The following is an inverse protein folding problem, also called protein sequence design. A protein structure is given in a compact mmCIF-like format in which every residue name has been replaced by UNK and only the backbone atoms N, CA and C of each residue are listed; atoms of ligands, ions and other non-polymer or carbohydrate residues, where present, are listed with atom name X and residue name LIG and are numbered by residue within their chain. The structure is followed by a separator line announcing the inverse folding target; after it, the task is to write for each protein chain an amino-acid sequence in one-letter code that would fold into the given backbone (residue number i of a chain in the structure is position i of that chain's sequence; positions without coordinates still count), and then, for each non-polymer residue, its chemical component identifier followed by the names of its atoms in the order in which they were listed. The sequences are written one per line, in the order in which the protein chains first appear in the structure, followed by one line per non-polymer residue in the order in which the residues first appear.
data_IF_626986602026
#
_entry.id   IF_626986602026
#
_cell.length_a   1.000
_cell.length_b   1.000
_cell.length_c   1.000
_cell.angle_alpha   90.00
_cell.angle_beta   90.00
_cell.angle_gamma   90.00
#
_symmetry.space_group_name_H-M   'P 1'
#
loop_
_entity.id
_entity.type
_entity.pdbx_description
1 polymer ?
#
# COMPACT_ATOMS: atom_id res chain seq x y z
N UNK A 1 17.13 -20.83 0.84
CA UNK A 1 18.58 -20.13 -0.58
C UNK A 1 18.11 -18.93 -0.73
N UNK A 2 19.58 -18.22 -0.90
CA UNK A 2 19.91 -17.16 -0.80
C UNK A 2 19.38 -16.03 -2.13
N UNK A 3 18.28 -15.42 -2.37
CA UNK A 3 17.45 -15.08 -3.47
C UNK A 3 17.97 -13.82 -3.56
N UNK A 4 17.88 -12.59 -2.87
CA UNK A 4 18.53 -10.96 -3.35
C UNK A 4 19.59 -11.31 -2.38
N UNK A 5 21.37 -10.13 -2.59
CA UNK A 5 22.21 -9.76 -2.01
C UNK A 5 22.08 -8.71 -0.56
N UNK A 6 22.90 -8.80 0.58
CA UNK A 6 22.77 -7.61 1.33
C UNK A 6 22.19 -6.28 1.24
N UNK A 7 22.54 -5.71 0.16
CA UNK A 7 22.22 -4.47 -0.42
C UNK A 7 20.98 -4.41 -0.77
N UNK A 8 20.07 -4.77 -1.17
CA UNK A 8 18.67 -5.35 -2.09
C UNK A 8 17.97 -5.49 -0.95
N UNK A 9 18.51 -6.66 -0.54
CA UNK A 9 17.51 -6.76 1.18
C UNK A 9 17.31 -5.88 2.13
N UNK A 10 18.49 -4.82 1.94
CA UNK A 10 18.03 -3.34 3.15
C UNK A 10 17.42 -2.44 2.08
N UNK A 11 17.58 -2.36 0.91
CA UNK A 11 16.67 -1.21 0.25
C UNK A 11 14.97 -1.91 0.19
N UNK A 12 14.84 -3.36 -0.08
CA UNK A 12 13.41 -4.23 0.17
C UNK A 12 12.73 -3.56 1.15
N UNK A 13 13.38 -3.44 2.85
CA UNK A 13 13.47 -3.30 4.16
C UNK A 13 12.85 -1.80 4.12
N UNK A 14 13.68 -1.21 3.91
CA UNK A 14 13.57 0.48 3.87
C UNK A 14 12.16 1.01 3.20
N UNK A 15 12.36 0.20 1.71
CA UNK A 15 10.77 0.60 0.67
C UNK A 15 9.08 0.00 1.25
N UNK A 16 9.58 -1.27 1.97
CA UNK A 16 8.43 -2.18 2.74
C UNK A 16 7.56 -0.64 3.44
N UNK A 17 8.64 -0.55 4.48
CA UNK A 17 8.04 0.00 5.42
C UNK A 17 7.78 1.45 5.34
N UNK A 18 8.16 2.13 4.67
CA UNK A 18 7.67 3.48 3.70
C UNK A 18 6.24 3.09 3.13
N UNK A 19 6.56 1.98 2.29
CA UNK A 19 4.69 1.65 1.84
C UNK A 19 3.77 1.50 2.61
N UNK A 20 4.35 0.61 3.88
CA UNK A 20 3.27 0.40 4.62
C UNK A 20 2.51 1.83 5.41
N UNK A 21 3.37 2.21 5.58
CA UNK A 21 2.96 3.75 6.32
C UNK A 21 2.30 4.54 5.51
N UNK A 22 2.65 4.94 4.39
CA UNK A 22 1.79 5.38 3.31
C UNK A 22 0.49 4.92 2.59
N UNK A 23 0.51 3.76 2.45
CA UNK A 23 -0.87 3.10 2.64
C UNK A 23 -1.92 2.97 3.18
N UNK A 24 -1.17 2.55 4.46
CA UNK A 24 -2.49 2.39 5.63
C UNK A 24 -3.26 3.56 5.86
N UNK A 25 -2.27 5.05 5.77
CA UNK A 25 -2.19 6.24 6.18
C UNK A 25 -3.76 6.75 4.75
N UNK A 26 -3.21 5.95 3.37
CA UNK A 26 -4.05 6.35 2.89
C UNK A 26 -5.20 5.77 2.50
N UNK A 27 -5.58 4.70 3.21
CA UNK A 27 -6.44 3.35 2.72
C UNK A 27 -7.35 4.14 4.19
N UNK A 28 -6.98 4.53 5.25
CA UNK A 28 -7.59 5.14 6.22
C UNK A 28 -8.57 6.90 5.81
N UNK A 29 -7.74 7.43 4.85
CA UNK A 29 -8.18 8.76 4.42
C UNK A 29 -9.25 8.21 3.30
N UNK A 30 -9.15 7.19 2.34
CA UNK A 30 -10.56 7.17 1.62
C UNK A 30 -11.55 6.40 2.43
N UNK A 31 -11.40 5.37 3.60
CA UNK A 31 -12.67 4.91 4.31
C UNK A 31 -13.42 6.25 4.85
N UNK A 32 -13.04 7.11 4.96
CA UNK A 32 -13.62 8.31 5.70
C UNK A 32 -13.98 9.10 5.06
N UNK A 33 -13.76 8.99 3.76
CA UNK A 33 -14.26 9.86 2.45
C UNK A 33 -13.81 11.07 2.41
N UNK A 34 -12.38 11.05 2.63
CA UNK A 34 -11.68 12.41 2.61
C UNK A 34 -11.74 13.33 1.65
N UNK A 35 -12.09 14.44 1.59
CA UNK A 35 -12.63 15.43 -0.23
C UNK A 35 -10.94 15.55 -0.88
N UNK A 36 -10.05 15.49 0.37
CA UNK A 36 -8.75 15.86 0.01
C UNK A 36 -8.08 14.74 -1.59
N UNK A 37 -9.10 13.50 -1.63
CA UNK A 37 -8.78 12.32 -2.61
C UNK A 37 -9.69 12.04 -3.53
N UNK A 38 -10.88 13.22 -3.57
CA UNK A 38 -11.95 13.14 -4.15
C UNK A 38 -11.16 12.80 -6.22
N UNK A 39 -10.06 14.10 -6.35
CA UNK A 39 -9.57 13.47 -7.39
C UNK A 39 -8.79 12.35 -7.81
N UNK A 40 -8.66 11.54 -7.09
CA UNK A 40 -8.00 10.03 -7.04
C UNK A 40 -8.99 9.25 -7.75
N UNK A 41 -10.16 9.32 -7.32
CA UNK A 41 -11.53 8.48 -7.55
C UNK A 41 -11.64 8.46 -9.01
N UNK A 42 -11.89 7.26 -9.25
CA UNK A 42 -12.61 6.89 -10.74
C UNK A 42 -13.42 7.54 -11.01
N UNK A 43 -13.90 8.19 -11.29
CA UNK A 43 -15.30 8.83 -11.50
C UNK A 43 -15.68 9.39 -12.64
N UNK A 44 -16.50 9.08 -13.57
CA UNK A 44 -17.23 9.49 -15.00
C UNK A 44 -17.37 11.28 -14.91
N UNK A 45 -17.35 11.70 -16.10
CA UNK A 45 -17.14 12.89 -16.53
C UNK A 45 -18.28 13.93 -16.05
N UNK A 46 -19.47 12.75 -16.38
CA UNK A 46 -21.13 13.29 -16.76
C UNK A 46 -22.00 11.91 -15.70
N UNK A 47 -22.89 12.88 -14.59
CA UNK A 47 -23.63 12.36 -14.17
C UNK A 47 -25.14 12.92 -13.88
N UNK A 48 -26.23 12.02 -14.19
CA UNK A 48 -27.52 12.20 -14.80
C UNK A 48 -28.33 12.84 -12.94
N UNK A 49 -27.26 12.75 -12.18
CA UNK A 49 -28.28 13.04 -10.65
C UNK A 49 -27.31 13.13 -9.60
N UNK A 50 -27.28 14.16 -8.74
CA UNK A 50 -26.11 14.17 -7.71
C UNK A 50 -26.12 12.97 -6.98
N UNK A 51 -27.84 12.18 -6.77
CA UNK A 51 -27.06 10.99 -5.81
C UNK A 51 -26.46 9.94 -6.42
N UNK A 52 -26.58 9.70 -7.72
CA UNK A 52 -25.93 8.77 -8.56
C UNK A 52 -24.61 9.16 -8.56
N UNK A 53 -23.89 10.54 -8.57
CA UNK A 53 -22.77 11.03 -8.11
C UNK A 53 -22.46 10.70 -6.93
N UNK A 54 -22.60 11.11 -5.46
CA UNK A 54 -22.30 10.15 -4.57
C UNK A 54 -22.46 8.91 -4.08
N UNK A 55 -22.98 8.13 -4.73
CA UNK A 55 -23.66 6.85 -4.81
C UNK A 55 -21.75 5.94 -5.25
N UNK A 56 -21.72 6.27 -6.91
CA UNK A 56 -20.29 6.38 -7.12
C UNK A 56 -19.37 6.60 -6.35
N UNK A 57 -19.11 7.94 -6.02
CA UNK A 57 -18.00 8.76 -4.96
C UNK A 57 -18.11 7.69 -4.26
N UNK A 58 -19.20 7.36 -3.33
CA UNK A 58 -18.67 6.86 -1.72
C UNK A 58 -18.55 5.13 -2.14
N UNK A 59 -18.70 3.91 -3.22
CA UNK A 59 -18.30 3.23 -3.41
C UNK A 59 -17.03 3.00 -3.86
N UNK A 60 -16.75 3.89 -4.74
CA UNK A 60 -15.08 4.08 -5.29
C UNK A 60 -13.88 4.38 -3.98
N UNK A 61 -14.75 5.30 -2.74
CA UNK A 61 -13.83 5.53 -1.81
C UNK A 61 -13.34 4.57 -1.32
N UNK A 62 -14.57 3.44 -1.28
CA UNK A 62 -14.55 2.40 -0.15
C UNK A 62 -13.54 1.19 -1.20
N UNK A 63 -13.88 1.00 -2.10
CA UNK A 63 -12.97 0.30 -3.23
C UNK A 63 -11.70 0.38 -2.79
N UNK A 64 -11.04 1.74 -3.21
CA UNK A 64 -9.76 2.33 -3.09
C UNK A 64 -9.08 2.37 -2.28
N UNK A 65 -9.94 2.35 -0.67
CA UNK A 65 -8.90 2.08 0.70
C UNK A 65 -9.02 0.30 0.64
N UNK A 66 -9.91 -0.43 0.15
CA UNK A 66 -9.96 -1.91 0.59
C UNK A 66 -8.25 -2.18 -0.32
N UNK A 67 -8.67 -1.98 -1.33
CA UNK A 67 -7.19 -1.56 -2.59
C UNK A 67 -5.86 -1.70 -2.04
N UNK A 68 -5.79 -0.28 -1.28
CA UNK A 68 -4.62 0.32 -0.33
C UNK A 68 -4.52 -0.56 0.98
N UNK A 69 -5.52 -0.96 1.51
CA UNK A 69 -5.20 -1.91 2.95
C UNK A 69 -4.42 -3.60 2.09
N UNK A 70 -5.12 -4.10 0.87
CA UNK A 70 -4.80 -5.22 0.39
C UNK A 70 -2.98 -5.16 0.32
N UNK A 71 -2.99 -3.90 -0.59
CA UNK A 71 -1.50 -3.37 -1.27
C UNK A 71 -0.48 -3.44 0.49
N UNK A 72 -1.00 -3.01 1.16
CA UNK A 72 -0.25 -2.99 2.75
C UNK A 72 0.44 -3.89 3.45
N UNK A 73 -0.95 -4.99 2.78
CA UNK A 73 -0.48 -6.72 3.73
C UNK A 73 0.53 -7.08 2.54
N UNK A 74 0.70 -6.99 1.22
CA UNK A 74 1.39 -7.66 0.57
C UNK A 74 2.77 -6.95 0.64
N UNK A 75 3.06 -5.60 1.49
CA UNK A 75 4.19 -4.53 1.66
C UNK A 75 4.61 -5.51 2.92
N UNK A 76 3.61 -5.78 3.89
CA UNK A 76 4.42 -6.73 5.32
C UNK A 76 5.08 -7.98 5.11
N UNK A 77 4.50 -8.76 3.76
CA UNK A 77 4.71 -9.99 3.37
C UNK A 77 5.93 -9.57 2.92
N UNK A 78 6.24 -8.76 2.34
CA UNK A 78 7.62 -8.43 1.44
C UNK A 78 8.86 -8.16 2.51
N UNK A 79 8.10 -7.55 3.36
CA UNK A 79 9.16 -6.59 4.27
C UNK A 79 9.74 -8.34 5.24
N UNK A 80 8.23 -8.58 5.86
CA UNK A 80 8.84 -10.23 6.73
C UNK A 80 9.86 -11.10 5.47
N UNK A 81 9.62 -10.99 4.58
CA UNK A 81 10.77 -11.96 3.29
C UNK A 81 11.70 -11.11 3.35
N UNK A 82 12.26 -9.98 3.35
CA UNK A 82 13.75 -9.06 3.24
C UNK A 82 14.25 -9.18 4.39
N UNK A 83 13.56 -8.99 5.70
CA UNK A 83 13.80 -9.56 7.02
C UNK A 83 14.41 -10.56 6.89
N UNK A 84 13.88 -11.80 6.76
CA UNK A 84 14.67 -12.90 6.81
C UNK A 84 15.74 -13.04 5.64
N UNK A 85 16.01 -12.81 4.51
CA UNK A 85 16.58 -12.57 3.70
C UNK A 85 18.09 -12.03 4.58
N UNK A 86 18.05 -10.66 5.19
CA UNK A 86 18.92 -9.84 5.50
C UNK A 86 19.43 -10.52 7.00
N UNK A 87 18.68 -11.43 7.76
CA UNK A 87 19.20 -12.03 8.71
C UNK A 87 20.24 -13.27 8.11
N UNK A 88 19.48 -13.82 7.13
CA UNK A 88 20.76 -14.71 6.63
C UNK A 88 21.59 -14.45 5.70
N UNK A 89 21.93 -13.60 5.10
CA UNK A 89 23.07 -13.01 5.00
C UNK A 89 23.88 -11.83 6.06
N UNK A 90 23.56 -11.76 6.82
CA UNK A 90 24.11 -10.57 7.96
C UNK A 90 25.04 -12.04 8.53
N UNK A 91 24.67 -13.36 8.79
CA UNK A 91 24.92 -14.22 9.54
C UNK A 91 26.40 -15.52 8.99
N UNK A 92 26.24 -14.49 7.36
CA UNK A 92 27.53 -15.12 6.39
C UNK A 92 28.52 -14.47 6.60
N UNK A 93 28.18 -13.01 6.57
CA UNK A 93 28.89 -12.05 6.84
C UNK A 93 30.66 -11.89 7.42
N UNK A 94 29.82 -12.83 9.20
CA UNK A 94 30.38 -12.06 10.64
C UNK A 94 31.06 -13.75 10.81
N UNK A 95 30.99 -14.80 9.69
CA UNK A 95 31.71 -15.89 10.00
C UNK A 95 32.84 -15.98 8.56
#
# INVERSE_FOLDING_TARGET
MKICGPKLSLCGLIISVWGIVQLVLMGLFFYINSVALIEDLPLEEEYHSLEDFYAAANRAYNQNAYNCWIAACIYVLTLLLSAQQFYMNSRVTAN
#
